data_IF_040932688723
#
_entry.id   IF_040932688723
#
_cell.length_a   1.000
_cell.length_b   1.000
_cell.length_c   1.000
_cell.angle_alpha   90.00
_cell.angle_beta   90.00
_cell.angle_gamma   90.00
#
_symmetry.space_group_name_H-M   'P 1'
#
loop_
_entity.id
_entity.type
_entity.pdbx_description
1 polymer ?
#
# COMPACT_ATOMS: atom_id res chain seq x y z
N UNK A 1 -22.54 -1.22 3.09
CA UNK A 1 -21.64 -0.64 3.10
C UNK A 1 -21.14 -0.37 1.52
N UNK A 2 -20.79 1.25 0.69
CA UNK A 2 -20.70 1.48 -0.27
C UNK A 2 -19.31 1.13 -0.76
N UNK A 3 -19.39 -0.44 -1.94
CA UNK A 3 -17.98 -0.37 -1.98
C UNK A 3 -16.92 0.25 -2.63
N UNK A 4 -16.67 1.59 -3.10
CA UNK A 4 -16.26 2.57 -3.66
C UNK A 4 -15.45 3.42 -2.11
N UNK A 5 -16.67 3.24 -1.50
CA UNK A 5 -16.22 3.86 0.52
C UNK A 5 -15.30 3.19 1.59
N UNK A 6 -15.18 1.64 1.00
CA UNK A 6 -14.28 0.87 1.77
C UNK A 6 -12.46 0.99 0.75
N UNK A 7 -12.91 0.92 -0.85
CA UNK A 7 -11.94 0.94 -1.61
C UNK A 7 -11.08 2.31 -1.14
N UNK A 8 -11.57 3.36 -1.12
CA UNK A 8 -11.63 5.06 -0.82
C UNK A 8 -10.47 5.08 0.41
N UNK A 9 -11.44 4.28 1.67
CA UNK A 9 -10.58 3.73 3.01
C UNK A 9 -8.90 3.45 2.69
N UNK A 10 -9.50 2.36 2.26
CA UNK A 10 -7.91 1.31 2.21
C UNK A 10 -6.76 2.32 1.38
N UNK A 11 -7.16 2.71 0.38
CA UNK A 11 -5.76 3.51 -0.61
C UNK A 11 -5.41 4.91 0.61
N UNK A 12 -6.63 5.44 1.57
CA UNK A 12 -6.25 6.63 2.45
C UNK A 12 -5.00 5.73 3.41
N UNK A 13 -5.18 4.62 4.02
CA UNK A 13 -4.39 3.40 4.93
C UNK A 13 -3.12 3.12 4.07
N UNK A 14 -2.91 3.09 2.75
CA UNK A 14 -1.75 2.66 2.56
C UNK A 14 -0.62 4.00 2.33
N UNK A 15 -1.54 4.80 1.81
CA UNK A 15 -0.80 6.17 2.00
C UNK A 15 -0.41 6.70 3.04
N UNK A 16 -1.15 6.76 4.21
CA UNK A 16 -1.07 6.50 5.71
C UNK A 16 0.82 5.87 5.71
N UNK A 17 0.71 4.85 5.27
CA UNK A 17 1.40 3.65 5.72
C UNK A 17 3.07 4.01 5.37
N UNK A 18 2.61 5.00 3.71
CA UNK A 18 3.88 4.74 2.72
C UNK A 18 4.34 6.16 3.16
N UNK A 19 3.52 7.25 2.99
CA UNK A 19 3.94 8.59 3.73
C UNK A 19 5.02 9.30 5.35
N UNK A 20 5.60 9.57 4.93
CA UNK A 20 6.08 10.08 6.51
C UNK A 20 5.60 11.17 7.26
N UNK A 21 4.48 11.89 6.87
CA UNK A 21 3.95 12.94 7.22
C UNK A 21 2.32 12.16 8.34
N UNK A 22 2.59 12.65 9.88
CA UNK A 22 1.70 12.27 10.60
C UNK A 22 0.07 12.93 10.34
N UNK A 23 0.09 14.04 9.86
CA UNK A 23 -1.17 14.59 9.59
C UNK A 23 -1.82 14.11 8.03
N UNK A 24 -2.92 12.95 7.95
CA UNK A 24 -3.06 12.53 6.81
C UNK A 24 -4.41 13.94 5.95
N UNK A 25 -4.67 15.31 6.96
CA UNK A 25 -5.44 15.62 6.71
C UNK A 25 -4.43 16.76 5.43
N UNK A 26 -3.25 17.02 5.46
CA UNK A 26 -2.29 17.83 5.19
C UNK A 26 -1.62 17.39 3.65
N UNK A 27 -1.89 15.96 3.75
CA UNK A 27 -1.40 15.19 2.54
C UNK A 27 -2.20 15.32 1.06
N UNK A 28 -1.51 15.76 0.41
CA UNK A 28 -2.28 16.62 -0.83
C UNK A 28 -2.68 15.01 -2.26
N UNK A 29 -2.16 14.05 -1.15
CA UNK A 29 -2.70 12.59 -1.94
C UNK A 29 -4.39 12.49 -1.66
N UNK A 30 -4.41 12.48 -0.16
CA UNK A 30 -5.04 11.99 0.57
C UNK A 30 -6.54 13.27 0.07
N UNK A 31 -6.22 14.31 0.25
CA UNK A 31 -7.51 15.58 -0.67
C UNK A 31 -7.61 15.40 -2.26
N UNK A 32 -6.91 15.02 -2.87
CA UNK A 32 -6.60 14.67 -4.27
C UNK A 32 -7.76 13.30 -4.83
N UNK A 33 -7.91 12.49 -4.00
CA UNK A 33 -8.34 11.49 -4.00
C UNK A 33 -9.86 11.70 -3.05
N UNK A 34 -10.05 12.18 -2.25
CA UNK A 34 -11.53 12.47 -1.26
C UNK A 34 -12.17 13.48 -2.33
N UNK A 35 -11.29 14.29 -3.33
CA UNK A 35 -11.88 15.48 -4.23
C UNK A 35 -12.51 14.11 -5.60
N UNK A 36 -11.82 13.42 -6.13
CA UNK A 36 -12.05 12.96 -7.44
C UNK A 36 -13.16 11.53 -6.55
N UNK A 37 -13.18 11.42 -5.64
CA UNK A 37 -14.47 10.45 -5.02
C UNK A 37 -15.68 10.85 -5.01
N UNK A 38 -15.69 12.68 -4.45
CA UNK A 38 -16.77 13.54 -4.78
C UNK A 38 -17.41 13.58 -6.10
N UNK A 39 -16.25 13.89 -6.95
CA UNK A 39 -16.61 14.52 -8.30
C UNK A 39 -17.45 13.21 -8.89
N UNK A 40 -17.24 11.86 -8.13
CA UNK A 40 -17.47 10.48 -9.37
C UNK A 40 -18.92 9.89 -8.63
N UNK A 41 -19.34 10.74 -7.46
CA UNK A 41 -20.16 10.39 -6.61
C UNK A 41 -21.39 11.10 -6.82
N UNK A 42 -22.69 10.24 -7.76
CA UNK A 42 -23.80 10.27 -8.41
C UNK A 42 -23.80 11.59 -8.99
N UNK A 43 -23.45 11.10 -10.33
CA UNK A 43 -24.12 12.03 -11.56
C UNK A 43 -24.43 11.42 -12.43
N UNK A 44 -25.72 11.56 -13.01
CA UNK A 44 -26.98 10.71 -13.61
C UNK A 44 -26.88 10.21 -14.67
N UNK A 45 -25.55 11.32 -15.58
CA UNK A 45 -25.62 10.76 -17.04
C UNK A 45 -24.23 9.25 -17.24
N UNK A 46 -23.72 9.07 -16.20
CA UNK A 46 -22.56 8.48 -15.75
C UNK A 46 -22.80 6.90 -15.25
N UNK A 47 -23.94 6.23 -15.71
CA UNK A 47 -24.91 5.27 -15.53
C UNK A 47 -24.20 3.67 -15.03
N UNK A 48 -23.00 3.55 -16.27
CA UNK A 48 -21.96 2.58 -16.49
C UNK A 48 -21.07 2.59 -16.30
N UNK A 49 -20.14 3.46 -17.39
CA UNK A 49 -18.97 3.66 -17.55
C UNK A 49 -18.00 4.24 -16.45
N UNK A 50 -18.20 4.94 -15.98
CA UNK A 50 -16.94 5.82 -15.03
C UNK A 50 -17.22 5.28 -14.07
N UNK A 51 -18.11 4.59 -12.82
CA UNK A 51 -18.28 4.07 -11.86
C UNK A 51 -17.26 2.89 -12.09
N UNK A 52 -17.40 2.32 -12.96
CA UNK A 52 -16.09 1.01 -13.07
C UNK A 52 -15.09 1.78 -13.30
N UNK A 53 -14.50 3.01 -14.02
CA UNK A 53 -13.39 3.63 -13.98
C UNK A 53 -12.75 4.20 -12.84
N UNK A 54 -13.61 4.56 -11.91
CA UNK A 54 -13.09 5.18 -10.24
C UNK A 54 -12.52 4.12 -9.75
N UNK A 55 -13.36 2.62 -9.62
CA UNK A 55 -13.30 1.79 -9.02
C UNK A 55 -11.43 0.82 -9.61
N UNK A 56 -11.77 0.80 -10.72
CA UNK A 56 -10.39 0.42 -11.37
C UNK A 56 -9.65 0.96 -11.21
N UNK A 57 -9.28 2.48 -10.82
CA UNK A 57 -8.21 3.21 -11.30
C UNK A 57 -7.81 3.60 -9.73
N UNK A 58 -8.64 3.35 -8.44
CA UNK A 58 -8.48 3.11 -7.36
C UNK A 58 -8.01 1.71 -6.66
N UNK A 59 -8.21 0.83 -7.41
CA UNK A 59 -7.90 -0.94 -7.25
C UNK A 59 -6.26 -0.73 -8.14
N UNK A 60 -6.02 -0.03 -8.84
CA UNK A 60 -4.56 0.00 -9.62
C UNK A 60 -3.94 0.84 -8.69
N UNK A 61 -4.36 1.95 -8.45
CA UNK A 61 -3.36 2.98 -7.52
C UNK A 61 -3.10 2.03 -6.13
N UNK A 62 -3.99 1.53 -5.48
CA UNK A 62 -4.08 0.36 -3.89
C UNK A 62 -2.90 -0.23 -4.72
N UNK A 63 -3.00 -1.20 -5.65
CA UNK A 63 -2.23 -2.41 -6.15
C UNK A 63 -0.66 -1.70 -6.08
N UNK A 64 -0.68 -0.82 -6.66
CA UNK A 64 0.81 0.10 -6.99
C UNK A 64 1.46 0.29 -6.01
N UNK A 65 0.45 0.89 -4.80
CA UNK A 65 1.14 1.45 -3.78
C UNK A 65 1.89 0.38 -2.65
N UNK A 66 0.64 -1.06 -2.48
CA UNK A 66 1.14 -1.98 -1.97
C UNK A 66 2.43 -3.01 -2.16
N UNK A 67 2.50 -2.92 -3.76
CA UNK A 67 3.34 -3.33 -4.28
C UNK A 67 4.49 -2.89 -3.75
N UNK A 68 4.91 -1.62 -4.36
CA UNK A 68 5.82 -0.54 -3.80
C UNK A 68 6.40 -0.69 -2.52
N UNK A 69 5.44 -0.55 -1.53
CA UNK A 69 5.52 -1.00 -0.17
C UNK A 69 6.43 -2.16 0.07
N UNK A 70 6.14 -3.55 -0.43
CA UNK A 70 5.92 -4.54 -0.16
C UNK A 70 7.78 -5.22 -0.95
N UNK A 71 7.43 -4.10 -2.45
CA UNK A 71 9.42 -4.35 -3.06
C UNK A 71 10.20 -3.81 -2.28
N UNK A 72 9.90 -2.31 -1.46
CA UNK A 72 10.63 -1.83 -0.31
C UNK A 72 10.92 -3.03 0.50
N UNK A 73 10.00 -3.70 1.12
CA UNK A 73 10.29 -4.49 2.61
C UNK A 73 11.12 -5.93 2.10
N UNK A 74 11.19 -6.27 0.66
CA UNK A 74 12.15 -6.93 0.30
C UNK A 74 13.59 -6.81 -0.21
N UNK A 75 13.19 -5.18 -0.45
CA UNK A 75 14.66 -4.63 -0.85
C UNK A 75 15.85 -4.88 0.76
N UNK A 76 14.51 -4.42 1.58
CA UNK A 76 15.41 -3.90 3.26
C UNK A 76 15.77 -5.37 3.52
N UNK A 77 14.96 -6.35 3.27
CA UNK A 77 15.30 -7.67 3.76
C UNK A 77 16.56 -8.55 2.92
N UNK A 78 16.72 -8.21 1.99
CA UNK A 78 17.51 -9.28 0.85
C UNK A 78 18.60 -8.38 0.37
N UNK A 79 18.75 -6.81 0.34
CA UNK A 79 19.71 -6.45 -0.63
C UNK A 79 20.36 -5.23 0.35
N UNK A 80 21.61 -5.03 0.36
CA UNK A 80 22.15 -3.47 0.63
C UNK A 80 22.83 -3.62 2.44
N UNK A 81 22.39 -4.91 3.30
CA UNK A 81 23.13 -4.18 4.41
C UNK A 81 24.68 -5.41 4.60
N UNK A 82 25.73 -4.91 3.69
CA UNK A 82 26.95 -5.31 3.83
C UNK A 82 27.11 -6.45 4.65
N UNK A 83 27.85 -7.44 5.22
CA UNK A 83 28.49 -8.29 5.91
C UNK A 83 27.61 -9.16 6.90
N UNK A 84 26.27 -9.66 6.56
CA UNK A 84 26.19 -10.26 7.88
C UNK A 84 26.49 -10.95 8.63
N UNK A 85 25.80 -11.23 9.77
CA UNK A 85 26.27 -12.23 10.92
C UNK A 85 25.76 -13.97 10.04
N UNK A 86 27.02 -14.46 11.07
CA UNK A 86 26.51 -15.93 10.70
C UNK A 86 24.74 -16.58 11.20
N UNK A 87 24.59 -16.03 12.32
CA UNK A 87 22.97 -15.46 13.00
C UNK A 87 21.98 -15.29 12.00
N UNK A 88 22.57 -13.83 11.51
CA UNK A 88 21.45 -13.03 10.38
C UNK A 88 21.20 -13.61 9.35
N UNK A 89 22.44 -14.43 8.56
CA UNK A 89 22.52 -15.62 7.45
C UNK A 89 21.66 -16.45 7.37
N UNK A 90 21.97 -17.93 8.58
CA UNK A 90 21.29 -18.63 8.61
C UNK A 90 19.86 -18.55 8.68
N UNK A 91 19.34 -17.32 9.78
CA UNK A 91 18.20 -16.92 9.40
C UNK A 91 17.34 -16.53 8.53
N UNK A 92 17.84 -15.86 7.84
CA UNK A 92 17.54 -16.06 6.12
C UNK A 92 17.41 -16.92 5.12
N UNK A 93 18.39 -17.34 5.08
CA UNK A 93 17.88 -18.98 4.53
C UNK A 93 16.96 -19.92 4.78
N UNK A 94 16.39 -19.90 5.91
CA UNK A 94 15.97 -20.64 7.53
C UNK A 94 16.92 -22.22 7.74
N UNK A 95 17.63 -21.84 7.68
CA UNK A 95 18.63 -22.50 8.72
C UNK A 95 18.46 -22.09 10.47
N UNK A 96 19.09 -23.22 11.00
CA UNK A 96 18.68 -22.93 12.46
C UNK A 96 20.62 -23.39 13.04
N UNK A 97 21.26 -22.48 14.12
CA UNK A 97 22.45 -22.53 14.64
C UNK A 97 22.46 -23.81 15.24
N UNK A 98 23.70 -24.51 15.63
CA UNK A 98 23.69 -25.95 15.95
C UNK A 98 23.46 -25.56 17.62
N UNK A 99 23.60 -24.63 18.42
CA UNK A 99 23.23 -24.04 19.44
C UNK A 99 21.79 -23.55 19.92
N UNK A 100 20.51 -23.97 19.33
CA UNK A 100 19.15 -23.38 18.89
C UNK A 100 19.03 -24.36 19.60
N UNK A 101 17.50 -24.48 20.44
CA UNK A 101 16.62 -25.73 20.43
C UNK A 101 16.14 -25.84 19.16
N UNK A 102 15.96 -27.24 19.51
CA UNK A 102 15.09 -28.23 17.93
C UNK A 102 14.07 -27.97 18.13
#
# INVERSE_FOLDING_TARGET
>A
MNPNVKLVRSLVQEIRRTSSEPNVKNNIMVEYILDQARSHKETSEVLCKAREELKNLAETYLCYLNSRRLCKEIHDRYTGKGERTIKETADLVGFKLPHDPK
#
